data_IF_877109942347
#
_entry.id   IF_877109942347
#
_cell.length_a   1.000
_cell.length_b   1.000
_cell.length_c   1.000
_cell.angle_alpha   90.00
_cell.angle_beta   90.00
_cell.angle_gamma   90.00
#
_symmetry.space_group_name_H-M   'P 1'
#
loop_
_entity.id
_entity.type
_entity.pdbx_description
1 polymer ?
#
# COMPACT_ATOMS: atom_id res chain seq x y z
N UNK A 1 -0.39 33.53 -46.41
CA UNK A 1 -1.70 33.77 -45.51
C UNK A 1 -1.49 34.80 -44.55
N UNK A 2 -0.71 35.51 -44.71
CA UNK A 2 -0.63 36.87 -44.15
C UNK A 2 -1.55 38.17 -44.63
N UNK A 3 -1.09 37.56 -46.40
CA UNK A 3 -1.24 38.72 -47.41
C UNK A 3 -2.95 38.47 -47.74
N UNK A 4 -3.43 37.72 -47.49
CA UNK A 4 -5.10 37.16 -47.57
C UNK A 4 -5.67 38.30 -46.25
N UNK A 5 -5.01 38.38 -44.79
CA UNK A 5 -5.29 38.92 -43.72
C UNK A 5 -5.49 40.04 -44.34
N UNK A 6 -4.11 40.89 -44.32
CA UNK A 6 -4.01 42.04 -44.79
C UNK A 6 -5.49 43.04 -45.90
N UNK A 7 -5.59 42.01 -47.06
CA UNK A 7 -6.65 42.32 -47.60
C UNK A 7 -8.34 42.55 -47.13
N UNK A 8 -8.88 41.04 -46.51
CA UNK A 8 -9.41 41.32 -45.97
C UNK A 8 -10.00 42.85 -44.96
N UNK A 9 -8.76 42.96 -44.12
CA UNK A 9 -8.71 44.03 -42.82
C UNK A 9 -8.78 45.69 -43.50
N UNK A 10 -8.30 45.70 -44.92
CA UNK A 10 -8.00 46.96 -45.74
C UNK A 10 -9.65 47.46 -45.78
N UNK A 11 -10.41 46.61 -46.96
CA UNK A 11 -11.52 46.46 -47.02
C UNK A 11 -13.04 46.48 -45.63
N UNK A 12 -12.52 46.12 -44.51
CA UNK A 12 -13.22 45.70 -43.29
C UNK A 12 -13.75 47.24 -42.81
N UNK A 13 -15.11 47.73 -42.14
CA UNK A 13 -15.37 49.21 -41.99
C UNK A 13 -14.56 49.54 -40.31
N UNK A 14 -14.20 50.29 -40.19
CA UNK A 14 -13.71 51.11 -38.80
C UNK A 14 -14.66 50.44 -37.40
N UNK A 15 -15.71 49.94 -37.25
CA UNK A 15 -16.27 49.52 -36.53
C UNK A 15 -16.23 47.65 -36.37
N UNK A 16 -15.30 47.12 -37.61
CA UNK A 16 -15.18 45.81 -37.46
C UNK A 16 -13.33 45.66 -37.01
N UNK A 17 -13.00 46.52 -37.45
CA UNK A 17 -11.64 47.14 -36.73
C UNK A 17 -11.83 46.72 -35.52
N UNK A 18 -12.09 47.56 -35.05
CA UNK A 18 -12.19 47.67 -33.27
C UNK A 18 -12.55 46.82 -33.09
N UNK A 19 -13.69 45.93 -33.75
CA UNK A 19 -14.38 44.66 -32.86
C UNK A 19 -13.12 43.53 -32.43
N UNK A 20 -12.76 43.33 -33.80
CA UNK A 20 -11.04 42.67 -34.51
C UNK A 20 -10.00 43.11 -33.40
N UNK A 21 -10.20 44.01 -33.15
CA UNK A 21 -8.61 44.50 -31.90
C UNK A 21 -9.55 44.16 -30.78
N UNK A 22 -10.14 44.38 -30.17
CA UNK A 22 -10.95 44.33 -29.08
C UNK A 22 -11.17 42.85 -28.78
N UNK A 23 -11.77 41.94 -29.55
CA UNK A 23 -11.82 40.84 -29.85
C UNK A 23 -10.48 39.91 -29.15
N UNK A 24 -9.38 40.11 -30.62
CA UNK A 24 -7.92 39.59 -30.36
C UNK A 24 -7.30 39.61 -28.82
N UNK A 25 -7.10 41.33 -28.39
CA UNK A 25 -6.96 41.30 -26.89
C UNK A 25 -6.96 40.60 -25.88
N UNK A 26 -8.76 40.62 -25.67
CA UNK A 26 -9.36 40.00 -24.88
C UNK A 26 -9.32 38.25 -25.03
N UNK A 27 -9.06 37.93 -26.62
CA UNK A 27 -8.36 36.59 -26.55
C UNK A 27 -7.43 36.11 -25.76
N UNK A 28 -6.31 36.88 -26.01
CA UNK A 28 -5.25 36.84 -25.41
C UNK A 28 -4.84 36.80 -24.38
N UNK A 29 -5.15 37.74 -24.06
CA UNK A 29 -5.32 38.33 -22.21
C UNK A 29 -6.35 36.78 -21.54
N UNK A 30 -7.54 36.58 -21.95
CA UNK A 30 -8.34 35.49 -21.37
C UNK A 30 -7.14 34.11 -21.50
N UNK A 31 -6.43 34.28 -22.80
CA UNK A 31 -5.94 32.53 -23.43
C UNK A 31 -4.77 33.04 -22.17
N UNK A 32 -3.24 33.72 -22.00
CA UNK A 32 -2.55 33.93 -21.02
C UNK A 32 -2.95 33.81 -19.15
N UNK A 33 -3.69 34.33 -19.17
CA UNK A 33 -4.99 34.05 -18.10
C UNK A 33 -4.96 32.44 -17.70
N UNK A 34 -5.65 31.69 -18.72
CA UNK A 34 -6.06 31.02 -18.54
C UNK A 34 -4.87 29.59 -18.43
N UNK A 35 -4.35 29.50 -19.05
CA UNK A 35 -2.85 28.86 -19.88
C UNK A 35 -1.88 28.87 -17.66
N UNK A 36 -1.68 29.88 -17.60
CA UNK A 36 -0.97 29.96 -16.26
C UNK A 36 -1.82 29.37 -14.86
N UNK A 37 -3.53 29.51 -15.19
CA UNK A 37 -4.80 29.04 -13.93
C UNK A 37 -4.54 27.93 -14.04
N UNK A 38 -4.24 27.15 -15.35
CA UNK A 38 -4.31 25.56 -15.74
C UNK A 38 -2.96 25.18 -15.08
N UNK A 39 -1.63 25.34 -15.43
CA UNK A 39 -0.43 25.10 -15.08
C UNK A 39 -0.31 25.48 -13.57
N UNK A 40 -0.84 26.35 -12.84
CA UNK A 40 -0.99 26.05 -11.54
C UNK A 40 -1.97 25.39 -11.19
N UNK A 41 -2.82 24.92 -11.54
CA UNK A 41 -4.56 24.05 -10.68
C UNK A 41 -3.09 22.65 -11.05
N UNK A 42 -3.05 22.38 -12.23
CA UNK A 42 -2.00 20.69 -12.08
C UNK A 42 -1.30 20.58 -11.56
N UNK A 43 -0.26 21.88 -11.05
CA UNK A 43 0.76 21.65 -9.91
C UNK A 43 0.25 21.51 -8.59
N UNK A 44 -0.65 22.28 -8.23
CA UNK A 44 -1.45 22.32 -6.95
C UNK A 44 -2.40 20.72 -6.54
N UNK A 45 -3.00 20.53 -8.07
CA UNK A 45 -3.69 18.71 -8.21
C UNK A 45 -2.72 17.72 -7.92
N UNK A 46 -1.46 17.77 -8.12
CA UNK A 46 -0.50 16.57 -8.27
C UNK A 46 -0.28 16.86 -6.95
N UNK A 47 0.31 18.15 -5.96
CA UNK A 47 0.68 17.88 -4.78
C UNK A 47 -0.12 17.62 -4.00
N UNK A 48 -1.14 18.09 -4.01
CA UNK A 48 -2.43 17.37 -2.86
C UNK A 48 -3.18 16.21 -2.85
N UNK A 49 -2.51 15.30 -4.22
CA UNK A 49 -3.60 13.70 -4.73
C UNK A 49 -1.78 13.40 -3.39
N UNK A 50 -0.62 13.73 -4.24
CA UNK A 50 0.73 12.99 -3.09
C UNK A 50 0.85 12.89 -2.00
N UNK A 51 0.01 14.18 -1.08
CA UNK A 51 0.02 14.29 0.45
C UNK A 51 -1.02 13.42 0.62
N UNK A 52 -2.44 13.53 0.31
CA UNK A 52 -3.35 12.76 0.29
C UNK A 52 -2.82 11.09 -0.23
N UNK A 53 -2.23 10.91 -0.77
CA UNK A 53 -1.71 9.10 -1.11
C UNK A 53 -0.32 8.91 0.12
N UNK A 54 0.28 9.80 0.52
CA UNK A 54 1.51 9.70 1.85
C UNK A 54 0.60 9.40 2.77
N UNK A 55 -0.44 10.45 3.12
CA UNK A 55 -1.62 9.90 4.48
C UNK A 55 -1.82 8.82 4.56
N UNK A 56 -2.61 8.41 3.43
CA UNK A 56 -3.06 6.95 3.44
C UNK A 56 -2.18 6.01 3.71
N UNK A 57 -0.95 6.08 2.59
CA UNK A 57 0.10 5.15 2.89
C UNK A 57 -0.15 4.99 4.47
N UNK A 58 0.74 6.05 5.15
CA UNK A 58 1.44 6.43 6.81
C UNK A 58 -0.30 5.27 7.26
N UNK A 59 -1.38 5.56 7.67
CA UNK A 59 -2.27 5.01 8.04
C UNK A 59 -2.39 3.34 7.55
N UNK A 60 -1.92 2.88 6.60
CA UNK A 60 -1.92 1.65 6.53
C UNK A 60 -1.25 1.24 6.84
N UNK A 61 0.21 1.77 6.92
CA UNK A 61 1.57 0.99 7.34
C UNK A 61 1.55 1.34 9.34
N UNK A 62 0.68 1.96 9.66
CA UNK A 62 0.82 1.91 11.49
C UNK A 62 -0.68 0.89 11.59
N UNK A 63 -1.19 0.39 10.61
CA UNK A 63 -2.59 -0.36 10.63
C UNK A 63 -1.74 -1.58 10.66
N UNK A 64 -1.01 -1.94 9.46
CA UNK A 64 -0.18 -3.13 9.31
C UNK A 64 1.07 -3.38 10.32
N UNK A 65 1.25 -2.46 11.10
CA UNK A 65 2.39 -2.26 12.09
C UNK A 65 1.45 -3.23 13.64
N UNK A 66 0.33 -2.63 13.51
CA UNK A 66 -0.40 -3.14 14.95
C UNK A 66 -0.88 -4.93 14.64
N UNK A 67 -1.35 -5.03 13.29
CA UNK A 67 -1.66 -6.54 13.02
C UNK A 67 0.02 -7.26 13.38
N UNK A 68 0.60 -6.84 12.65
CA UNK A 68 1.94 -7.84 12.95
C UNK A 68 2.54 -7.67 14.73
N UNK A 69 2.16 -6.56 15.33
CA UNK A 69 2.26 -6.82 16.38
C UNK A 69 1.38 -7.45 17.41
N UNK A 70 0.06 -7.24 17.45
CA UNK A 70 -1.03 -8.63 17.58
C UNK A 70 -0.24 -9.85 17.64
N UNK A 71 0.29 -10.10 16.71
CA UNK A 71 0.41 -11.57 15.81
C UNK A 71 1.64 -11.80 17.23
N UNK A 72 2.52 -11.08 17.29
CA UNK A 72 3.73 -11.03 18.69
C UNK A 72 3.41 -10.78 20.29
N UNK A 73 2.11 -10.72 20.78
CA UNK A 73 1.38 -10.62 21.55
C UNK A 73 1.12 -11.59 21.86
N UNK A 74 0.26 -12.36 20.62
CA UNK A 74 -0.50 -13.52 20.87
C UNK A 74 1.05 -14.75 21.23
N UNK A 75 2.16 -14.82 20.42
CA UNK A 75 3.50 -15.31 20.95
C UNK A 75 3.93 -14.75 22.43
N UNK A 76 3.51 -13.74 22.71
CA UNK A 76 3.57 -13.92 24.52
C UNK A 76 2.74 -14.37 25.33
N UNK A 77 1.48 -14.59 24.78
CA UNK A 77 0.56 -15.43 25.47
C UNK A 77 0.40 -16.87 25.70
N UNK A 78 0.66 -17.39 24.25
CA UNK A 78 0.86 -18.98 23.89
C UNK A 78 1.82 -18.69 24.88
N UNK A 79 3.13 -18.32 25.30
CA UNK A 79 4.52 -18.88 25.51
C UNK A 79 4.69 -18.64 27.16
N UNK A 80 4.03 -17.76 27.14
CA UNK A 80 3.41 -17.47 29.41
C UNK A 80 2.28 -18.61 29.59
N UNK A 81 1.58 -19.03 28.57
CA UNK A 81 0.62 -20.03 29.49
C UNK A 81 1.37 -21.15 30.39
N UNK A 82 0.83 -21.22 31.38
CA UNK A 82 1.23 -22.20 32.07
C UNK A 82 0.92 -23.65 32.06
N UNK A 83 -0.47 -24.20 31.73
CA UNK A 83 -0.73 -24.89 31.32
C UNK A 83 0.16 -25.51 29.87
N UNK A 84 0.21 -24.99 29.55
CA UNK A 84 0.89 -25.58 27.81
C UNK A 84 2.40 -25.92 28.14
N UNK A 85 3.30 -24.81 29.25
CA UNK A 85 4.28 -24.82 30.10
C UNK A 85 4.46 -26.07 30.80
N UNK A 86 3.71 -26.31 31.35
CA UNK A 86 3.67 -27.75 32.06
C UNK A 86 3.60 -29.13 31.16
N UNK A 87 3.16 -28.88 30.18
CA UNK A 87 2.76 -30.26 29.40
C UNK A 87 4.01 -30.56 28.60
N UNK A 88 4.51 -29.29 27.95
CA UNK A 88 5.75 -29.28 26.89
C UNK A 88 6.81 -29.79 27.99
N UNK A 89 7.04 -29.45 29.28
CA UNK A 89 8.19 -29.61 30.11
C UNK A 89 7.96 -31.53 30.62
N UNK A 90 6.54 -31.72 30.79
CA UNK A 90 6.16 -33.44 31.02
C UNK A 90 6.77 -34.17 29.80
N UNK A 91 6.29 -33.50 28.60
CA UNK A 91 7.01 -34.30 27.38
C UNK A 91 8.63 -33.94 27.23
N UNK A 92 9.17 -33.82 27.49
CA UNK A 92 10.91 -32.74 27.34
C UNK A 92 11.84 -34.00 28.52
N UNK A 93 10.84 -33.78 29.76
CA UNK A 93 11.62 -35.14 30.35
C UNK A 93 10.93 -36.63 30.47
N UNK A 94 10.08 -36.65 29.23
CA UNK A 94 10.08 -38.14 28.74
C UNK A 94 9.49 -38.98 29.36
N UNK A 95 8.53 -38.81 30.68
CA UNK A 95 7.49 -39.25 31.13
C UNK A 95 6.72 -39.68 30.17
N UNK A 96 6.87 -41.25 29.86
CA UNK A 96 6.43 -41.89 28.71
C UNK A 96 4.43 -41.91 28.67
N UNK A 97 4.12 -42.50 30.04
CA UNK A 97 2.30 -42.39 30.25
C UNK A 97 1.94 -41.55 30.58
N UNK A 98 2.57 -39.80 30.62
CA UNK A 98 1.79 -39.06 30.50
C UNK A 98 2.12 -37.98 28.81
N UNK A 99 2.84 -38.80 28.23
CA UNK A 99 2.87 -37.63 27.05
C UNK A 99 1.61 -38.13 26.15
N UNK A 100 0.71 -38.70 25.80
CA UNK A 100 -0.77 -38.95 25.10
C UNK A 100 -1.43 -37.89 25.61
N UNK A 101 -1.92 -37.47 26.90
CA UNK A 101 -2.69 -36.76 27.30
C UNK A 101 -1.88 -35.35 27.67
N UNK A 102 -0.57 -35.18 27.73
CA UNK A 102 -0.17 -34.08 27.22
C UNK A 102 -0.43 -33.41 26.20
N UNK A 103 -0.03 -34.43 25.19
CA UNK A 103 -0.12 -33.34 23.51
C UNK A 103 -1.75 -33.11 23.50
N UNK A 104 -2.35 -33.65 23.80
CA UNK A 104 -3.80 -33.42 23.74
C UNK A 104 -4.39 -32.15 24.68
N UNK A 105 -3.75 -31.99 25.76
CA UNK A 105 -3.59 -31.00 26.60
C UNK A 105 -2.82 -29.72 25.84
N UNK A 106 -1.90 -29.97 25.40
CA UNK A 106 -1.60 -28.93 24.34
C UNK A 106 -2.18 -28.31 22.97
N UNK A 107 -2.38 -29.36 22.39
CA UNK A 107 -3.45 -28.85 21.17
C UNK A 107 -4.60 -28.27 21.90
N UNK A 108 -5.85 -28.54 22.71
CA UNK A 108 -6.89 -27.77 23.05
C UNK A 108 -6.39 -26.24 23.83
N UNK A 109 -5.36 -26.28 24.52
CA UNK A 109 -4.78 -25.16 24.73
C UNK A 109 -4.80 -24.06 23.74
N UNK A 110 -3.47 -24.71 22.97
CA UNK A 110 -3.30 -24.19 21.50
C UNK A 110 -4.53 -23.49 20.74
N UNK A 111 -5.11 -24.45 20.45
CA UNK A 111 -6.53 -24.01 19.93
C UNK A 111 -7.14 -23.12 20.62
N UNK A 112 -7.73 -23.14 21.73
CA UNK A 112 -8.44 -22.30 22.66
C UNK A 112 -8.05 -20.41 22.34
N UNK A 113 -6.09 -21.08 22.63
CA UNK A 113 -5.81 -19.15 22.65
C UNK A 113 -5.66 -18.41 21.11
N UNK A 114 -5.50 -19.62 20.34
CA UNK A 114 -5.29 -19.40 18.92
C UNK A 114 -7.35 -18.94 18.26
N UNK A 115 -7.75 -19.55 18.86
CA UNK A 115 -9.56 -19.11 18.49
C UNK A 115 -9.66 -17.85 19.29
N UNK A 116 -8.96 -17.28 20.51
CA UNK A 116 -9.63 -15.97 21.31
C UNK A 116 -8.73 -14.98 20.73
N UNK A 117 -7.71 -15.82 19.56
CA UNK A 117 -7.66 -13.84 19.18
C UNK A 117 -7.14 -14.36 17.30
N UNK A 118 -8.11 -14.98 16.70
CA UNK A 118 -8.54 -15.29 15.74
C UNK A 118 -8.82 -14.14 14.57
N UNK A 119 -7.88 -13.83 13.43
CA UNK A 119 -7.92 -12.53 12.25
C UNK A 119 -7.82 -13.66 11.60
N UNK A 120 -8.26 -12.76 10.50
CA UNK A 120 -8.86 -13.38 9.10
C UNK A 120 -7.51 -13.66 8.74
N UNK A 121 -6.32 -13.21 9.09
CA UNK A 121 -5.24 -13.26 7.94
C UNK A 121 -4.16 -14.28 8.97
N UNK A 122 -4.84 -14.63 9.85
CA UNK A 122 -3.73 -15.65 10.81
C UNK A 122 -4.16 -17.23 10.40
N UNK A 123 -3.23 -17.90 9.91
CA UNK A 123 -3.38 -18.98 9.25
C UNK A 123 -3.69 -20.03 9.91
N UNK A 124 -2.88 -20.27 11.28
CA UNK A 124 -2.55 -21.21 11.87
C UNK A 124 -1.55 -21.04 13.16
N UNK A 125 -2.02 -21.47 14.33
CA UNK A 125 -0.43 -21.52 15.16
C UNK A 125 -0.29 -22.69 15.21
N UNK A 126 1.26 -23.30 15.47
CA UNK A 126 2.07 -24.38 15.57
C UNK A 126 3.26 -24.82 16.64
N UNK A 127 2.73 -26.02 17.02
CA UNK A 127 4.42 -26.11 18.01
C UNK A 127 5.05 -27.32 17.56
N UNK A 128 6.30 -26.62 17.30
CA UNK A 128 7.34 -28.18 16.37
C UNK A 128 8.35 -28.34 18.13
N UNK A 129 8.24 -29.38 18.38
CA UNK A 129 9.08 -30.23 19.43
C UNK A 129 9.66 -31.27 18.92
N UNK A 130 11.10 -31.78 19.21
CA UNK A 130 11.53 -33.08 18.81
C UNK A 130 11.01 -34.31 18.85
N UNK A 131 9.57 -34.20 19.24
CA UNK A 131 8.60 -35.19 19.45
C UNK A 131 7.87 -35.78 18.61
N UNK A 132 7.24 -34.41 18.60
CA UNK A 132 5.94 -33.76 17.99
C UNK A 132 5.62 -32.69 17.23
N UNK A 133 4.67 -32.96 16.29
CA UNK A 133 4.30 -31.55 15.89
C UNK A 133 3.00 -31.29 16.19
N UNK A 134 2.40 -29.87 16.40
CA UNK A 134 0.96 -29.95 16.85
C UNK A 134 0.89 -28.78 15.89
N UNK A 135 -0.25 -28.64 15.32
CA UNK A 135 -1.07 -27.63 14.48
C UNK A 135 -2.34 -27.31 15.00
N UNK A 136 -2.42 -26.08 14.85
CA UNK A 136 -4.02 -25.77 15.42
C UNK A 136 -4.56 -25.42 13.92
N UNK A 137 -5.73 -25.47 13.48
CA UNK A 137 -6.62 -25.43 12.23
C UNK A 137 -6.99 -23.61 12.13
N UNK A 138 -6.42 -23.78 10.69
CA UNK A 138 -7.02 -22.04 10.25
C UNK A 138 -7.21 -22.90 8.48
N UNK A 139 -8.05 -21.93 8.09
CA UNK A 139 -8.57 -22.05 6.65
C UNK A 139 -7.76 -22.45 5.65
N UNK A 140 -7.10 -22.83 4.59
CA UNK A 140 -5.94 -23.05 3.85
C UNK A 140 -4.88 -23.12 4.04
N UNK A 141 -4.67 -24.29 5.01
CA UNK A 141 -3.12 -25.18 5.76
C UNK A 141 -2.83 -25.92 4.62
N UNK A 142 -1.82 -25.73 4.54
CA UNK A 142 -0.46 -26.12 3.65
C UNK A 142 0.03 -26.70 4.52
N UNK A 143 0.81 -27.79 4.54
CA UNK A 143 1.65 -28.80 5.14
C UNK A 143 3.25 -27.54 5.56
N UNK A 144 3.84 -27.46 6.26
CA UNK A 144 5.36 -26.81 6.37
C UNK A 144 6.10 -28.44 5.99
N UNK A 145 6.57 -27.66 4.84
CA UNK A 145 7.64 -28.61 4.17
C UNK A 145 9.03 -28.51 5.55
N UNK A 146 9.51 -29.87 5.04
CA UNK A 146 10.43 -30.42 5.88
C UNK A 146 11.96 -29.61 5.94
N UNK A 147 12.14 -28.69 4.41
CA UNK A 147 12.90 -27.52 4.91
C UNK A 147 12.44 -26.32 5.11
N UNK A 148 11.69 -26.01 4.96
CA UNK A 148 11.03 -24.99 5.74
C UNK A 148 10.61 -25.13 7.33
N UNK A 149 10.70 -25.95 8.20
CA UNK A 149 10.91 -26.74 9.58
C UNK A 149 12.40 -26.66 9.87
N UNK A 150 12.91 -26.65 8.99
CA UNK A 150 14.43 -27.36 9.83
C UNK A 150 14.90 -25.33 9.63
N UNK A 151 14.28 -24.59 8.20
CA UNK A 151 15.00 -23.63 8.88
C UNK A 151 14.06 -22.74 9.72
N UNK A 152 12.97 -22.65 9.72
CA UNK A 152 12.47 -22.13 11.00
C UNK A 152 13.05 -22.65 12.53
N UNK A 153 13.33 -23.84 13.01
CA UNK A 153 13.71 -24.13 14.00
C UNK A 153 15.68 -23.65 14.08
N UNK A 154 16.36 -23.44 13.35
CA UNK A 154 17.76 -23.12 13.28
C UNK A 154 17.60 -21.75 13.39
N UNK A 155 16.71 -20.82 12.53
CA UNK A 155 16.44 -19.26 13.12
C UNK A 155 16.14 -19.18 14.27
N UNK A 156 14.79 -19.57 14.99
CA UNK A 156 14.54 -19.40 16.17
C UNK A 156 15.49 -19.72 17.37
N UNK A 157 15.92 -20.86 17.00
CA UNK A 157 17.43 -21.57 17.59
C UNK A 157 19.13 -19.93 17.95
N UNK A 158 19.23 -19.44 16.84
CA UNK A 158 19.70 -18.46 17.06
C UNK A 158 19.32 -17.64 17.43
N UNK A 159 17.67 -17.01 17.35
CA UNK A 159 17.12 -15.65 18.47
C UNK A 159 17.52 -15.95 19.74
N UNK A 160 17.56 -17.03 20.27
CA UNK A 160 17.71 -16.87 21.38
C UNK A 160 16.59 -17.12 22.22
N UNK A 161 15.01 -17.15 21.93
CA UNK A 161 13.89 -16.86 22.25
C UNK A 161 13.73 -15.38 22.05
N UNK A 162 14.02 -15.07 20.91
CA UNK A 162 13.08 -13.55 20.96
C UNK A 162 12.16 -13.96 19.50
N UNK A 163 11.74 -13.48 19.13
CA UNK A 163 10.71 -13.49 17.81
C UNK A 163 11.73 -13.36 16.39
N UNK A 164 11.42 -14.37 15.57
CA UNK A 164 11.56 -14.11 14.61
C UNK A 164 10.66 -14.10 13.59
N UNK A 165 10.98 -13.10 12.40
CA UNK A 165 10.17 -13.13 10.84
C UNK A 165 10.46 -13.70 10.05
N UNK A 166 10.03 -15.16 9.26
CA UNK A 166 11.13 -15.90 8.10
C UNK A 166 9.70 -16.03 7.37
N UNK A 167 10.17 -15.09 5.94
CA UNK A 167 9.50 -15.65 4.80
C UNK A 167 9.12 -17.07 4.12
N UNK A 168 8.35 -17.49 3.77
CA UNK A 168 8.03 -18.56 2.77
C UNK A 168 8.49 -17.94 1.69
N UNK A 169 8.96 -18.93 0.83
CA UNK A 169 9.68 -19.33 -0.91
C UNK A 169 8.51 -18.60 -1.79
N UNK A 170 7.37 -18.69 -1.37
CA UNK A 170 6.17 -18.73 -2.13
C UNK A 170 5.64 -16.63 -2.08
N UNK A 171 6.21 -15.97 -0.86
CA UNK A 171 6.37 -14.59 -0.55
C UNK A 171 4.46 -14.81 -0.28
N UNK A 172 3.97 -15.50 0.15
CA UNK A 172 2.51 -15.45 0.16
C UNK A 172 2.45 -15.38 2.09
N UNK A 173 3.09 -16.38 2.87
CA UNK A 173 3.10 -16.49 4.08
C UNK A 173 4.66 -16.02 5.04
N UNK A 174 3.93 -15.49 5.79
CA UNK A 174 5.47 -14.70 6.74
C UNK A 174 5.10 -15.64 8.01
N UNK A 175 6.19 -16.18 8.84
CA UNK A 175 5.82 -16.78 9.85
C UNK A 175 6.30 -16.55 11.20
N UNK A 176 6.32 -16.02 11.49
CA UNK A 176 6.92 -15.56 13.28
C UNK A 176 6.81 -17.07 13.89
N UNK A 177 8.16 -16.98 14.64
CA UNK A 177 8.59 -18.17 15.28
C UNK A 177 9.59 -17.88 16.45
N UNK A 178 9.07 -17.64 17.53
CA UNK A 178 9.76 -18.13 18.75
C UNK A 178 10.14 -19.30 20.01
N UNK A 179 10.87 -19.70 20.27
CA UNK A 179 11.56 -20.96 21.16
C UNK A 179 10.30 -20.52 22.37
N UNK A 180 10.18 -21.55 22.78
CA UNK A 180 9.65 -22.02 24.11
C UNK A 180 10.66 -22.70 25.11
N UNK A 181 10.84 -21.01 25.77
CA UNK A 181 12.03 -21.74 26.93
C UNK A 181 11.44 -22.37 28.74
N UNK A 182 11.86 -22.70 28.97
CA UNK A 182 11.18 -23.20 30.71
C UNK A 182 11.44 -22.06 31.73
N UNK A 183 10.93 -21.51 32.20
CA UNK A 183 10.88 -20.18 32.67
C UNK A 183 11.31 -20.62 34.47
N UNK A 184 11.04 -21.69 34.48
CA UNK A 184 11.32 -21.98 35.85
C UNK A 184 12.73 -22.82 36.18
N UNK A 185 13.41 -21.82 37.85
CA UNK A 185 14.96 -21.94 38.23
C UNK A 185 16.26 -22.05 37.76
N UNK A 186 15.95 -21.25 36.66
CA UNK A 186 17.31 -20.53 35.92
C UNK A 186 17.81 -21.74 35.02
N UNK A 187 17.53 -22.57 34.74
CA UNK A 187 17.36 -23.55 33.72
C UNK A 187 16.43 -23.18 32.30
N UNK A 188 17.32 -22.63 31.20
CA UNK A 188 17.01 -22.05 30.12
C UNK A 188 16.41 -23.99 29.51
N UNK A 189 16.26 -24.37 29.56
CA UNK A 189 15.98 -25.85 28.78
C UNK A 189 14.57 -25.31 27.50
N UNK A 190 14.98 -26.12 26.37
CA UNK A 190 14.31 -25.39 25.68
C UNK A 190 12.76 -26.73 25.38
N UNK A 191 11.78 -26.34 25.51
CA UNK A 191 10.72 -26.60 25.57
C UNK A 191 9.87 -27.12 23.64
N UNK A 192 10.36 -26.29 23.04
CA UNK A 192 10.04 -26.64 21.32
C UNK A 192 10.23 -24.90 20.78
N UNK A 193 9.25 -25.12 19.79
CA UNK A 193 9.29 -23.72 18.86
C UNK A 193 7.45 -23.43 18.53
N UNK A 194 7.11 -22.55 19.24
CA UNK A 194 5.92 -21.53 18.26
C UNK A 194 6.55 -21.27 17.11
N UNK A 195 5.55 -21.45 16.25
CA UNK A 195 5.07 -20.80 14.76
C UNK A 195 3.54 -19.95 14.98
N UNK A 196 3.46 -19.21 14.65
CA UNK A 196 2.70 -18.63 13.80
C UNK A 196 2.49 -17.79 12.35
N UNK A 197 1.91 -18.44 11.52
CA UNK A 197 1.71 -18.24 10.19
C UNK A 197 0.88 -17.01 9.75
N UNK A 198 1.29 -16.16 8.99
CA UNK A 198 0.26 -14.88 8.46
C UNK A 198 0.22 -14.83 7.09
N UNK A 199 -1.31 -14.82 6.94
CA UNK A 199 -1.38 -14.27 5.34
C UNK A 199 -1.11 -13.61 5.26
N UNK A 200 0.01 -12.78 4.25
CA UNK A 200 0.49 -11.38 3.97
C UNK A 200 -0.46 -10.92 2.57
N UNK A 201 -1.44 -11.64 1.60
CA UNK A 201 -2.30 -10.89 1.17
C UNK A 201 -3.79 -10.81 1.84
N UNK A 202 -4.12 -11.22 2.24
CA UNK A 202 -5.35 -11.72 3.31
C UNK A 202 -5.03 -10.42 3.76
N UNK A 203 -3.72 -10.49 4.65
CA UNK A 203 -3.62 -9.51 5.41
C UNK A 203 -3.51 -7.63 4.91
N UNK A 204 -2.88 -7.55 4.25
CA UNK A 204 -2.67 -6.37 2.66
C UNK A 204 -4.00 -6.01 1.84
N UNK A 205 -4.59 -7.08 1.91
CA UNK A 205 -6.05 -7.06 1.44
C UNK A 205 -6.98 -6.48 1.95
N UNK A 206 -7.14 -6.72 3.47
CA UNK A 206 -7.86 -6.03 4.18
C UNK A 206 -7.62 -4.80 4.43
N UNK A 207 -6.31 -4.10 4.52
CA UNK A 207 -5.99 -3.05 4.51
C UNK A 207 -6.30 -1.69 3.79
N UNK A 208 -5.76 -2.87 2.25
CA UNK A 208 -6.59 -1.71 1.29
C UNK A 208 -8.03 -1.75 1.31
N UNK A 209 -9.15 -2.62 1.43
CA UNK A 209 -10.28 -2.44 1.61
C UNK A 209 -10.74 -1.74 2.35
N UNK A 210 -10.19 -1.38 3.36
CA UNK A 210 -11.04 -0.13 4.13
C UNK A 210 -10.44 1.29 3.78
N UNK A 211 -9.27 1.41 2.46
CA UNK A 211 -9.00 2.38 2.46
C UNK A 211 -9.55 2.77 0.87
N UNK A 212 -11.47 2.96 0.66
CA UNK A 212 -12.18 2.89 -0.72
C UNK A 212 -11.55 3.58 -1.53
N UNK A 213 -10.31 4.48 -2.01
CA UNK A 213 -9.36 5.37 -2.84
C UNK A 213 -8.64 4.87 -3.55
N UNK A 214 -8.15 3.48 -3.64
CA UNK A 214 -7.40 2.53 -4.26
C UNK A 214 -7.21 1.67 -4.62
N UNK A 215 -7.69 1.30 -5.49
CA UNK A 215 -7.55 -0.03 -5.67
C UNK A 215 -6.17 -0.51 -6.71
N UNK A 216 -6.13 -2.17 -6.45
CA UNK A 216 -4.81 -1.93 -6.82
C UNK A 216 -3.21 -1.64 -6.33
N UNK A 217 -3.13 -1.27 -5.08
CA UNK A 217 -1.93 -1.02 -4.66
C UNK A 217 -1.38 -2.45 -4.27
N UNK A 218 0.19 -2.53 -5.12
CA UNK A 218 0.83 -3.91 -4.94
C UNK A 218 1.91 -2.88 -3.90
N UNK A 219 2.65 -4.49 -2.75
CA UNK A 219 3.21 -4.43 -1.72
C UNK A 219 3.94 -4.85 -2.28
N UNK A 220 5.47 -4.05 -1.36
CA UNK A 220 6.73 -4.73 -1.11
C UNK A 220 7.30 -4.50 -0.03
N UNK A 221 7.75 -5.61 0.75
CA UNK A 221 8.56 -5.29 2.10
C UNK A 221 9.57 -6.03 2.55
N UNK A 222 10.57 -5.16 2.75
CA UNK A 222 11.85 -6.00 2.98
C UNK A 222 12.92 -5.50 3.98
N UNK A 223 13.44 -6.18 5.08
CA UNK A 223 14.84 -5.92 5.35
C UNK A 223 16.04 -6.12 5.10
N UNK A 224 17.04 -5.23 5.21
CA UNK A 224 18.49 -5.70 4.86
C UNK A 224 18.62 -6.49 3.64
N UNK A 225 17.72 -5.53 2.44
CA UNK A 225 17.53 -7.15 1.46
C UNK A 225 17.52 -8.38 1.25
N UNK A 226 16.65 -8.68 2.71
CA UNK A 226 16.10 -10.21 2.83
C UNK A 226 14.30 -9.45 2.59
N UNK A 227 13.66 -10.50 1.20
CA UNK A 227 12.44 -9.85 0.97
C UNK A 227 11.69 -10.45 2.25
N UNK A 228 10.45 -10.06 2.07
CA UNK A 228 9.31 -10.77 3.50
C UNK A 228 8.37 -10.88 2.52
N UNK A 229 7.70 -9.89 1.67
CA UNK A 229 6.89 -10.00 1.00
C UNK A 229 7.34 -8.91 -0.46
N UNK A 230 6.97 -9.78 -1.37
CA UNK A 230 6.44 -8.60 -2.98
C UNK A 230 5.49 -9.44 -3.48
N UNK A 231 4.72 -8.57 -3.77
CA UNK A 231 2.73 -8.80 -4.72
C UNK A 231 3.99 -9.82 -6.11
N UNK A 232 2.75 -10.75 -6.36
CA UNK A 232 3.29 -11.63 -7.53
C UNK A 232 3.09 -10.61 -8.33
N UNK A 233 2.70 -9.83 -9.43
CA UNK A 233 2.70 -8.85 -10.08
C UNK A 233 4.39 -8.00 -10.32
N UNK A 234 4.63 -8.09 -9.16
CA UNK A 234 5.83 -7.39 -9.68
C UNK A 234 7.38 -8.45 -9.61
N UNK A 235 8.22 -7.68 -11.23
CA UNK A 235 9.11 -8.59 -11.48
C UNK A 235 10.22 -8.55 -10.89
N UNK A 236 11.38 -9.29 -11.04
CA UNK A 236 12.58 -8.58 -10.58
C UNK A 236 13.36 -7.55 -10.81
N UNK A 237 13.05 -6.86 -12.26
CA UNK A 237 13.40 -5.44 -12.67
C UNK A 237 12.78 -4.63 -11.68
N UNK A 238 11.31 -4.69 -11.95
CA UNK A 238 10.81 -3.60 -10.72
C UNK A 238 11.53 -3.46 -9.42
N UNK A 239 11.81 -4.29 -8.85
CA UNK A 239 11.53 -4.68 -7.77
C UNK A 239 13.43 -4.12 -7.29
N UNK A 240 13.99 -4.05 -8.47
CA UNK A 240 15.47 -3.08 -8.10
C UNK A 240 15.43 -1.99 -8.65
N UNK A 241 14.53 -1.64 -9.19
CA UNK A 241 13.75 -0.22 -9.45
C UNK A 241 13.79 0.57 -7.86
N UNK A 242 12.60 -0.37 -7.11
CA UNK A 242 12.64 0.66 -6.13
C UNK A 242 13.05 0.54 -5.09
N UNK A 243 14.47 -0.68 -4.98
CA UNK A 243 15.34 -0.49 -4.17
C UNK A 243 16.56 0.32 -4.61
N UNK A 244 16.81 0.65 -5.09
CA UNK A 244 18.08 1.68 -5.74
C UNK A 244 17.97 3.23 -6.02
N UNK A 245 15.76 3.38 -5.22
CA UNK A 245 15.75 4.76 -5.78
C UNK A 245 16.02 5.68 -4.38
N UNK A 246 16.46 6.86 -4.24
CA UNK A 246 16.75 7.64 -3.21
C UNK A 246 15.45 8.77 -3.16
N UNK A 247 14.86 8.37 -1.96
CA UNK A 247 13.44 9.53 -2.58
C UNK A 247 12.24 8.78 -1.44
N UNK A 248 11.35 10.20 -1.37
CA UNK A 248 9.89 9.93 -0.65
C UNK A 248 8.89 9.17 -1.77
N UNK A 249 9.40 9.49 -2.50
CA UNK A 249 8.39 9.22 -3.52
C UNK A 249 8.57 9.24 -5.36
N UNK A 250 8.77 8.51 -6.14
CA UNK A 250 9.01 8.02 -7.50
C UNK A 250 8.25 7.43 -8.43
N UNK A 251 8.69 7.36 -9.66
CA UNK A 251 7.67 7.10 -10.52
C UNK A 251 8.08 5.97 -11.52
N UNK A 252 7.65 4.24 -11.03
CA UNK A 252 7.94 3.90 -12.47
C UNK A 252 7.39 3.19 -13.63
N UNK A 253 8.21 2.45 -14.32
CA UNK A 253 7.28 1.87 -15.23
C UNK A 253 7.65 0.31 -15.47
N UNK A 254 6.56 -0.29 -15.24
CA UNK A 254 6.75 -1.92 -15.34
C UNK A 254 5.39 -2.42 -16.29
N UNK A 255 5.47 -3.60 -17.01
CA UNK A 255 4.82 -4.17 -17.70
C UNK A 255 3.80 -3.35 -18.63
N UNK A 256 4.42 -1.98 -19.40
CA UNK A 256 3.66 -1.10 -19.79
C UNK A 256 2.91 0.15 -19.27
N UNK A 257 2.32 -0.33 -18.11
CA UNK A 257 2.22 0.32 -17.01
C UNK A 257 2.89 1.70 -16.12
N UNK A 258 2.53 3.10 -15.46
CA UNK A 258 3.09 3.58 -14.52
C UNK A 258 2.77 3.36 -13.27
N UNK A 259 3.45 3.60 -12.64
CA UNK A 259 3.31 3.08 -10.99
C UNK A 259 4.19 4.33 -10.52
N UNK A 260 3.42 5.01 -8.73
CA UNK A 260 3.78 5.48 -8.23
C UNK A 260 4.29 4.60 -6.84
N UNK A 261 5.82 5.20 -6.61
CA UNK A 261 6.11 4.21 -5.57
C UNK A 261 6.00 5.25 -4.10
N UNK A 262 5.57 5.17 -3.21
CA UNK A 262 5.83 5.18 -2.15
C UNK A 262 6.50 4.68 -0.92
N UNK A 263 7.76 4.87 -0.46
CA UNK A 263 8.72 4.23 0.21
C UNK A 263 8.45 5.18 1.55
N UNK A 264 8.04 3.70 2.65
CA UNK A 264 7.97 4.23 4.47
C UNK A 264 8.57 2.88 5.11
N UNK A 265 8.59 3.19 6.06
CA UNK A 265 9.12 2.39 7.14
C UNK A 265 8.11 2.16 8.29
N UNK A 266 8.46 0.04 8.67
CA UNK A 266 7.38 -0.28 9.62
C UNK A 266 8.86 0.07 11.45
N UNK A 267 8.52 1.08 11.75
CA UNK A 267 9.54 1.11 12.75
C UNK A 267 9.71 0.35 14.59
N UNK A 268 8.37 -0.40 14.53
CA UNK A 268 8.72 -1.46 15.91
C UNK A 268 9.87 -2.55 15.10
N UNK A 269 9.48 -2.98 13.47
CA UNK A 269 9.69 -4.37 13.40
C UNK A 269 11.40 -3.79 12.72
N UNK A 270 11.94 -2.31 12.01
CA UNK A 270 12.57 -1.76 11.41
C UNK A 270 12.72 -3.03 10.27
N UNK A 271 11.33 -2.76 8.92
CA UNK A 271 11.53 -2.91 8.12
C UNK A 271 11.02 -2.06 6.87
N UNK A 272 11.63 -1.96 5.81
CA UNK A 272 11.16 -1.11 4.78
C UNK A 272 9.68 -1.56 4.02
N UNK A 273 8.74 -1.23 3.58
CA UNK A 273 7.91 -1.28 2.71
C UNK A 273 7.86 0.04 1.67
N UNK A 274 7.46 -0.79 0.43
CA UNK A 274 7.14 0.41 -0.59
C UNK A 274 5.78 0.29 -1.15
N UNK A 275 5.08 1.08 -1.43
CA UNK A 275 3.56 0.80 -2.15
C UNK A 275 3.84 1.17 -3.20
N UNK A 276 3.38 0.37 -4.32
CA UNK A 276 3.29 1.03 -5.67
C UNK A 276 1.64 1.24 -6.04
N UNK A 277 1.26 2.55 -6.61
CA UNK A 277 0.12 2.62 -6.99
C UNK A 277 0.12 2.71 -8.41
N UNK A 278 -1.45 2.84 -9.09
CA UNK A 278 -1.61 2.84 -10.73
C UNK A 278 -1.58 3.63 -10.51
N UNK A 279 -0.55 4.43 -11.74
CA UNK A 279 -0.39 6.28 -11.80
C UNK A 279 -1.95 6.31 -12.82
N UNK A 280 -2.17 5.58 -13.69
CA UNK A 280 -3.45 5.70 -14.40
C UNK A 280 -4.47 5.88 -13.47
N UNK A 281 -4.61 5.55 -12.48
CA UNK A 281 -5.67 6.46 -11.47
C UNK A 281 -5.72 7.73 -11.09
N UNK A 282 -4.24 8.52 -11.03
CA UNK A 282 -4.14 9.65 -10.96
C UNK A 282 -4.49 10.16 -12.30
N UNK A 283 -4.03 9.84 -13.27
CA UNK A 283 -3.89 10.19 -14.57
C UNK A 283 -5.59 10.90 -15.11
N UNK A 284 -6.20 9.73 -14.61
CA UNK A 284 -7.95 9.53 -15.28
C UNK A 284 -8.63 10.69 -14.48
N UNK A 285 -8.48 10.85 -13.13
CA UNK A 285 -9.04 12.20 -12.47
C UNK A 285 -8.35 13.90 -12.95
N UNK A 286 -7.53 13.80 -13.31
CA UNK A 286 -6.40 15.34 -14.18
C UNK A 286 -7.17 15.30 -15.32
N UNK A 287 -7.75 14.54 -16.13
CA UNK A 287 -8.20 14.52 -17.43
C UNK A 287 -9.55 14.81 -17.33
N UNK A 288 -10.50 14.01 -15.99
CA UNK A 288 -11.65 15.05 -16.12
C UNK A 288 -11.56 16.23 -15.78
N UNK A 289 -10.71 16.70 -14.95
CA UNK A 289 -10.44 18.09 -14.28
C UNK A 289 -10.07 18.99 -15.82
N UNK A 290 -9.55 18.47 -16.36
CA UNK A 290 -8.87 19.50 -17.56
C UNK A 290 -9.82 19.12 -18.72
N UNK A 291 -10.64 18.09 -18.68
CA UNK A 291 -12.28 18.47 -19.45
C UNK A 291 -12.63 19.93 -19.08
N UNK A 292 -13.26 19.55 -17.98
CA UNK A 292 -13.99 20.45 -17.24
C UNK A 292 -13.75 21.74 -17.62
N UNK A 293 -12.14 21.96 -17.21
CA UNK A 293 -11.73 23.19 -17.57
C UNK A 293 -11.52 23.93 -19.12
N UNK A 294 -11.12 23.06 -20.04
CA UNK A 294 -11.90 23.15 -21.57
C UNK A 294 -13.34 23.96 -21.78
N UNK A 295 -13.79 23.01 -21.46
CA UNK A 295 -15.44 23.49 -21.93
C UNK A 295 -15.45 24.87 -20.66
N UNK A 296 -15.29 25.17 -19.93
CA UNK A 296 -15.95 26.50 -18.92
C UNK A 296 -14.70 27.73 -20.21
N UNK A 297 -13.62 27.35 -20.38
CA UNK A 297 -12.85 28.50 -20.96
C UNK A 297 -13.67 28.58 -22.27
N UNK A 298 -13.97 27.46 -22.99
CA UNK A 298 -15.04 27.46 -24.51
C UNK A 298 -16.17 28.30 -24.40
N UNK A 299 -16.87 28.45 -23.17
CA UNK A 299 -18.15 29.05 -22.84
C UNK A 299 -17.82 30.25 -22.67
N UNK A 300 -16.56 30.27 -21.65
CA UNK A 300 -16.37 32.04 -21.27
C UNK A 300 -15.70 33.08 -22.23
N UNK A 301 -15.21 32.09 -23.71
CA UNK A 301 -14.61 32.91 -24.48
C UNK A 301 -15.87 33.27 -25.66
N UNK A 302 -16.74 32.07 -25.84
CA UNK A 302 -18.09 32.29 -26.46
C UNK A 302 -18.79 33.29 -25.98
N UNK A 303 -19.02 33.50 -24.72
CA UNK A 303 -19.87 34.57 -23.87
C UNK A 303 -19.53 35.63 -23.89
N UNK A 304 -17.82 36.10 -23.95
CA UNK A 304 -17.39 37.46 -24.08
C UNK A 304 -17.58 37.90 -25.54
N UNK A 305 -17.54 37.23 -26.09
CA UNK A 305 -17.01 37.51 -27.92
C UNK A 305 -18.86 37.91 -28.22
N UNK A 306 -20.22 37.18 -27.58
CA UNK A 306 -21.66 37.28 -27.32
C UNK A 306 -21.59 38.58 -27.12
N UNK A 307 -21.16 39.11 -26.24
CA UNK A 307 -21.78 40.22 -25.48
C UNK A 307 -20.91 41.57 -25.77
N UNK A 308 -19.62 41.22 -26.03
CA UNK A 308 -19.06 42.53 -27.33
C UNK A 308 -19.76 42.73 -28.58
N UNK A 309 -20.41 41.32 -29.02
CA UNK A 309 -21.20 41.55 -30.32
C UNK A 309 -22.58 42.54 -30.47
N UNK A 310 -23.07 42.07 -28.81
CA UNK A 310 -24.58 42.72 -28.64
C UNK A 310 -24.03 44.54 -28.49
N UNK A 311 -22.95 44.42 -27.94
CA UNK A 311 -22.49 45.99 -27.16
C UNK A 311 -22.71 46.28 -28.40
N UNK A 312 -21.57 46.24 -29.78
CA UNK A 312 -21.29 46.86 -30.92
C UNK A 312 -22.40 47.06 -31.62
N UNK A 313 -23.25 46.11 -31.99
CA UNK A 313 -24.42 46.57 -32.34
C UNK A 313 -25.69 47.44 -31.91
N UNK A 314 -25.43 47.44 -30.76
CA UNK A 314 -26.55 48.80 -29.67
C UNK A 314 -26.03 50.06 -29.58
N UNK A 315 -24.53 50.02 -29.68
CA UNK A 315 -23.61 51.72 -29.71
C UNK A 315 -24.09 52.09 -31.44
N UNK A 316 -23.65 51.41 -32.60
CA UNK A 316 -23.75 51.75 -33.45
C UNK A 316 -25.24 51.73 -34.12
N UNK A 317 -26.27 51.49 -33.34
CA UNK A 317 -27.94 51.66 -33.75
C UNK A 317 -28.17 53.02 -32.75
N UNK A 318 -27.43 53.38 -31.92
CA UNK A 318 -27.52 55.18 -31.74
C UNK A 318 -26.59 55.74 -32.31
N UNK A 319 -25.84 56.18 -32.98
CA UNK A 319 -25.24 56.67 -33.80
C UNK A 319 -25.77 56.73 -34.87
N UNK A 320 -26.42 55.76 -35.55
CA UNK A 320 -27.35 56.08 -36.87
C UNK A 320 -28.64 56.76 -36.99
N UNK A 321 -28.97 57.45 -36.02
CA UNK A 321 -29.85 58.08 -35.33
C UNK A 321 -29.62 59.72 -35.52
#
# INVERSE_FOLDING_TARGET
MISRIRKIFDHASLEQKLMALVSSILCLTLGTVLLLGFHFINRQYTETVYQSMAASSRLISVSLETHLHDALQLTDVIRTDSSLQRHLDLIHKNEDYLTAGSRETIYKTLQSLYQQHKQPYLVYSAIINPRFLTYTYGYGYDKLSEALISQILDTAAAAHGSPVWIPDQSGRYLFLARQIRKIDQLELSDLGTLVIAVDMNVLLEELTQETKNFQNIFWYICKNDQDFYSAPQLDEKALEQVRHQAGAYHTIVTHGHSYLVLKGSLKSLKWDYFQLLPYDAITRSRHYVFRVYVIAIVAGVTLTIFLIHLSIRRITHHISI
#
